data_IF_528794027224
#
_entry.id   IF_528794027224
#
_cell.length_a   1.000
_cell.length_b   1.000
_cell.length_c   1.000
_cell.angle_alpha   90.00
_cell.angle_beta   90.00
_cell.angle_gamma   90.00
#
_symmetry.space_group_name_H-M   'P 1'
#
loop_
_entity.id
_entity.type
_entity.pdbx_description
1 polymer ?
#
# COMPACT_ATOMS: atom_id res chain seq x y z
N UNK A 1 -12.43 -2.77 43.93
CA UNK A 1 -11.69 -3.51 43.57
C UNK A 1 -10.27 -3.12 43.60
N UNK A 2 -9.28 -3.90 43.51
CA UNK A 2 -7.74 -3.43 44.27
C UNK A 2 -7.18 -3.05 42.84
N UNK A 3 -6.30 -1.99 43.15
CA UNK A 3 -5.28 -1.65 42.48
C UNK A 3 -4.38 -1.91 41.89
N UNK A 4 -3.85 -3.68 42.59
CA UNK A 4 -3.03 -4.75 42.19
C UNK A 4 -3.80 -5.10 41.01
N UNK A 5 -5.01 -5.82 40.72
CA UNK A 5 -5.82 -6.14 39.82
C UNK A 5 -5.81 -5.26 38.44
N UNK A 6 -6.63 -3.89 38.66
CA UNK A 6 -6.53 -3.15 37.85
C UNK A 6 -4.69 -2.84 37.14
N UNK A 7 -3.64 -2.53 37.15
CA UNK A 7 -2.21 -2.95 37.19
C UNK A 7 -2.28 -4.53 36.41
N UNK A 8 -2.17 -5.60 36.73
CA UNK A 8 -2.35 -6.74 35.66
C UNK A 8 -3.20 -6.78 34.49
N UNK A 9 -4.48 -6.24 34.93
CA UNK A 9 -4.72 -5.89 33.35
C UNK A 9 -4.44 -5.15 32.55
N UNK A 10 -3.68 -4.03 32.85
CA UNK A 10 -3.37 -3.05 31.83
C UNK A 10 -1.81 -3.32 31.16
N UNK A 11 -1.51 -4.56 31.77
CA UNK A 11 0.03 -5.27 31.51
C UNK A 11 -0.70 -6.40 30.52
N UNK A 12 -1.86 -6.80 30.76
CA UNK A 12 -1.73 -8.66 29.94
C UNK A 12 -2.41 -7.77 28.55
N UNK A 13 -3.46 -6.46 28.36
CA UNK A 13 -4.05 -5.55 27.59
C UNK A 13 -2.65 -5.29 26.08
N UNK A 14 -1.58 -4.52 27.38
CA UNK A 14 -0.67 -4.00 26.20
C UNK A 14 0.77 -5.14 25.97
N UNK A 15 0.08 -6.11 26.98
CA UNK A 15 1.64 -7.52 25.86
C UNK A 15 0.53 -7.99 25.02
N UNK A 16 -0.85 -8.07 25.09
CA UNK A 16 -1.71 -9.21 23.81
C UNK A 16 -1.82 -7.81 22.53
N UNK A 17 -1.67 -6.37 23.23
CA UNK A 17 -1.60 -5.31 21.93
C UNK A 17 -0.51 -5.64 20.97
N UNK A 18 0.82 -5.61 21.82
CA UNK A 18 2.18 -4.94 20.95
C UNK A 18 2.01 -6.70 20.12
N UNK A 19 1.58 -8.14 20.82
CA UNK A 19 1.94 -9.05 20.15
C UNK A 19 0.77 -9.23 18.49
N UNK A 20 -0.03 -8.44 18.97
CA UNK A 20 -1.32 -8.66 17.83
C UNK A 20 -0.66 -7.32 16.41
N UNK A 21 0.19 -6.73 16.99
CA UNK A 21 0.66 -5.62 16.28
C UNK A 21 1.80 -6.22 15.55
N UNK A 22 2.92 -7.20 16.34
CA UNK A 22 3.88 -7.66 15.65
C UNK A 22 3.31 -8.76 14.57
N UNK A 23 2.43 -9.88 14.78
CA UNK A 23 1.92 -10.39 13.74
C UNK A 23 1.31 -9.89 12.66
N UNK A 24 1.10 -8.76 13.12
CA UNK A 24 0.30 -8.39 11.54
C UNK A 24 1.07 -7.24 10.56
N UNK A 25 2.33 -6.76 11.24
CA UNK A 25 3.19 -6.30 10.79
C UNK A 25 3.97 -7.35 9.92
N UNK A 26 4.72 -8.55 10.20
CA UNK A 26 4.97 -9.85 9.53
C UNK A 26 4.22 -10.04 8.61
N UNK A 27 2.87 -10.32 8.70
CA UNK A 27 1.98 -10.97 8.53
C UNK A 27 1.67 -9.80 6.73
N UNK A 28 1.70 -8.79 7.07
CA UNK A 28 1.55 -7.24 6.02
C UNK A 28 2.56 -7.79 5.17
N UNK A 29 4.12 -7.77 5.64
CA UNK A 29 5.53 -7.69 4.95
C UNK A 29 5.70 -8.69 4.20
N UNK A 30 5.63 -9.89 4.56
CA UNK A 30 5.66 -11.47 4.32
C UNK A 30 4.60 -11.36 3.14
N UNK A 31 3.28 -11.16 3.21
CA UNK A 31 2.18 -10.98 2.30
C UNK A 31 2.44 -10.14 0.87
N UNK A 32 3.18 -9.27 1.26
CA UNK A 32 3.96 -7.91 0.08
C UNK A 32 5.10 -8.30 -0.53
N UNK A 33 6.07 -8.98 0.02
CA UNK A 33 6.79 -9.78 -0.55
C UNK A 33 6.44 -10.70 -1.19
N UNK A 34 5.90 -11.89 -0.57
CA UNK A 34 5.67 -13.19 -1.24
C UNK A 34 4.53 -12.71 -2.64
N UNK A 35 3.58 -11.93 -2.37
CA UNK A 35 2.84 -11.08 -3.70
C UNK A 35 3.76 -11.07 -4.81
N UNK A 36 4.28 -9.81 -4.49
CA UNK A 36 5.66 -9.67 -5.64
C UNK A 36 6.36 -10.94 -6.40
N UNK A 37 6.65 -11.59 -5.16
CA UNK A 37 7.30 -12.76 -6.05
C UNK A 37 6.26 -13.96 -6.93
N UNK A 38 4.59 -13.63 -6.32
CA UNK A 38 3.70 -14.21 -6.97
C UNK A 38 3.34 -13.71 -8.54
N UNK A 39 3.25 -12.70 -8.08
CA UNK A 39 3.41 -11.44 -9.62
C UNK A 39 4.28 -11.57 -9.90
N UNK A 40 5.42 -12.15 -10.48
CA UNK A 40 6.56 -11.68 -10.83
C UNK A 40 6.08 -13.69 -11.65
N UNK A 41 6.41 -14.16 -10.96
CA UNK A 41 5.93 -15.72 -11.45
C UNK A 41 5.18 -15.70 -12.39
N UNK A 42 3.24 -15.29 -11.94
CA UNK A 42 2.33 -15.33 -12.94
C UNK A 42 2.56 -14.29 -14.36
N UNK A 43 3.39 -13.05 -14.24
CA UNK A 43 3.40 -12.48 -15.75
C UNK A 43 4.87 -12.81 -16.13
N UNK A 44 5.95 -12.97 -16.09
CA UNK A 44 7.02 -14.00 -16.80
C UNK A 44 6.54 -15.26 -17.51
N UNK A 45 5.07 -15.48 -17.24
CA UNK A 45 4.38 -16.64 -18.13
C UNK A 45 3.27 -16.18 -19.29
N UNK A 46 3.47 -15.05 -18.88
CA UNK A 46 2.27 -14.51 -19.55
C UNK A 46 3.67 -13.99 -20.92
N UNK A 47 3.60 -14.22 -22.58
CA UNK A 47 4.21 -13.81 -23.40
C UNK A 47 3.24 -12.07 -23.90
N UNK A 48 4.09 -11.30 -23.75
CA UNK A 48 3.29 -10.01 -24.05
C UNK A 48 3.68 -9.49 -25.55
N UNK A 49 4.10 -11.06 -26.34
CA UNK A 49 4.19 -10.80 -28.12
C UNK A 49 3.57 -10.17 -28.69
N UNK A 50 2.32 -10.38 -28.52
CA UNK A 50 1.13 -9.56 -29.37
C UNK A 50 1.13 -8.10 -29.40
N UNK A 51 1.47 -7.57 -28.46
CA UNK A 51 1.47 -6.27 -28.36
C UNK A 51 2.81 -5.75 -29.64
N UNK A 52 3.68 -6.44 -30.18
CA UNK A 52 4.46 -6.60 -31.54
C UNK A 52 4.69 -5.19 -31.79
N UNK A 53 6.14 -5.40 -32.69
CA UNK A 53 6.94 -4.16 -33.26
C UNK A 53 5.88 -3.14 -34.30
N UNK A 54 4.33 -3.45 -34.04
CA UNK A 54 3.73 -2.78 -35.42
C UNK A 54 2.45 -1.73 -34.08
N UNK A 55 2.69 -2.48 -33.08
CA UNK A 55 1.62 -1.18 -32.05
C UNK A 55 2.65 0.12 -31.68
N UNK A 56 2.13 0.89 -32.00
CA UNK A 56 2.37 2.55 -32.09
C UNK A 56 2.75 2.29 -30.56
N UNK A 57 4.36 3.47 -30.32
CA UNK A 57 4.74 3.77 -29.02
C UNK A 57 3.97 4.03 -28.03
N UNK A 58 2.46 4.73 -28.16
CA UNK A 58 1.56 5.13 -27.14
C UNK A 58 1.10 3.72 -26.84
N UNK A 59 0.23 2.64 -27.33
CA UNK A 59 -0.06 1.20 -27.32
C UNK A 59 1.26 0.63 -26.58
N UNK A 60 2.25 0.66 -26.77
CA UNK A 60 3.16 -0.13 -26.51
C UNK A 60 3.31 0.16 -24.16
N UNK A 61 3.46 1.77 -24.22
CA UNK A 61 3.48 2.37 -23.16
C UNK A 61 1.81 2.05 -22.26
N UNK A 62 1.11 2.51 -22.53
CA UNK A 62 -0.54 1.70 -21.95
C UNK A 62 -0.19 0.30 -21.48
N UNK A 63 -0.19 -0.75 -22.76
CA UNK A 63 0.05 -2.06 -22.59
C UNK A 63 1.40 -1.96 -20.82
N UNK A 64 2.20 -1.43 -21.32
CA UNK A 64 3.19 -2.20 -19.97
C UNK A 64 3.08 -1.27 -18.63
N UNK A 65 2.42 0.34 -18.58
CA UNK A 65 1.16 0.51 -17.28
C UNK A 65 0.49 -0.22 -17.22
N UNK A 66 -0.94 -0.78 -17.71
CA UNK A 66 -1.85 -1.40 -17.09
C UNK A 66 -1.10 -2.76 -16.49
N UNK A 67 0.24 -3.48 -17.42
CA UNK A 67 0.78 -4.51 -16.81
C UNK A 67 0.83 -4.71 -15.49
N UNK A 68 1.62 -2.84 -15.10
CA UNK A 68 2.73 -3.07 -14.03
C UNK A 68 1.48 -2.34 -12.50
N UNK A 69 0.20 -1.74 -13.05
CA UNK A 69 -0.72 -1.98 -12.43
C UNK A 69 -1.43 -2.74 -12.02
N UNK A 70 -1.92 -4.21 -12.89
CA UNK A 70 -1.85 -5.12 -12.29
C UNK A 70 -1.09 -6.63 -11.53
N UNK A 71 0.19 -6.11 -11.60
CA UNK A 71 1.53 -6.60 -10.84
C UNK A 71 1.47 -6.21 -9.62
N UNK A 72 0.86 -5.18 -9.67
CA UNK A 72 1.28 -3.87 -8.90
C UNK A 72 -0.13 -4.17 -7.28
N UNK A 73 -0.72 -4.18 -8.11
CA UNK A 73 -2.50 -4.60 -7.45
C UNK A 73 -2.53 -5.58 -6.75
N UNK A 74 -1.97 -6.78 -7.56
CA UNK A 74 -2.06 -8.23 -7.58
C UNK A 74 -1.20 -7.93 -5.84
N UNK A 75 -0.20 -7.76 -5.89
CA UNK A 75 1.06 -7.73 -5.00
C UNK A 75 0.61 -7.41 -3.67
N UNK A 76 -0.19 -6.08 -3.89
CA UNK A 76 -0.47 -5.28 -2.83
C UNK A 76 -2.20 -6.28 -2.16
N UNK A 77 -2.82 -6.69 -3.20
CA UNK A 77 -4.35 -7.82 -2.88
C UNK A 77 -3.78 -8.71 -2.00
N UNK A 78 -2.82 -9.38 -2.08
CA UNK A 78 -2.59 -10.17 -1.63
C UNK A 78 -1.69 -10.60 -0.35
N UNK A 79 -1.03 -9.38 0.24
CA UNK A 79 -0.23 -8.51 1.62
C UNK A 79 -1.54 -7.83 2.10
N UNK A 80 -3.09 -7.61 1.77
CA UNK A 80 -3.85 -6.83 2.28
C UNK A 80 -4.70 -7.89 2.61
N UNK A 81 -5.08 -8.69 1.94
CA UNK A 81 -5.74 -10.28 2.57
C UNK A 81 -4.89 -11.05 3.54
N UNK A 82 -3.59 -11.25 3.72
CA UNK A 82 -2.66 -11.93 4.51
C UNK A 82 -2.75 -10.91 5.77
N UNK A 83 -2.44 -9.58 5.78
CA UNK A 83 -2.14 -9.12 7.12
C UNK A 83 -3.49 -8.77 7.71
N UNK A 84 -4.65 -8.02 6.41
CA UNK A 84 -6.18 -8.27 6.52
C UNK A 84 -6.79 -9.59 7.66
N UNK A 85 -6.18 -10.28 7.12
CA UNK A 85 -6.87 -11.64 8.60
C UNK A 85 -5.96 -11.99 9.85
N UNK A 86 -5.20 -11.00 9.81
CA UNK A 86 -4.58 -10.62 11.03
C UNK A 86 -4.70 -9.75 11.97
N UNK A 87 -5.59 -8.50 11.31
CA UNK A 87 -5.94 -7.46 11.45
C UNK A 87 -6.94 -7.96 12.88
N UNK A 88 -6.60 -7.00 13.90
CA UNK A 88 -8.39 -7.37 15.21
C UNK A 88 -8.77 -6.53 14.70
N UNK A 89 -10.04 -7.36 14.70
CA UNK A 89 -11.62 -7.10 14.25
C UNK A 89 -11.87 -5.83 15.33
N UNK A 90 -11.94 -4.85 15.20
CA UNK A 90 -12.93 -3.23 15.90
C UNK A 90 -13.78 -3.58 15.73
N UNK A 91 -14.71 -4.62 14.88
CA UNK A 91 -16.39 -4.58 14.95
C UNK A 91 -16.49 -5.73 14.98
N UNK A 92 -17.54 -6.64 16.04
CA UNK A 92 -17.71 -7.78 16.47
C UNK A 92 -18.58 -8.44 15.00
N UNK A 93 -19.23 -7.58 14.04
CA UNK A 93 -20.33 -7.97 13.54
C UNK A 93 -20.03 -8.82 11.74
N UNK A 94 -18.76 -8.64 11.61
CA UNK A 94 -18.54 -9.09 10.19
C UNK A 94 -17.20 -10.11 10.43
N UNK A 95 -17.63 -11.41 10.19
CA UNK A 95 -16.52 -12.51 10.12
C UNK A 95 -15.31 -12.20 9.35
N UNK A 96 -13.94 -12.53 9.72
CA UNK A 96 -12.75 -12.40 10.15
C UNK A 96 -12.22 -12.30 8.33
N UNK A 97 -13.19 -13.38 7.76
CA UNK A 97 -13.02 -13.15 5.80
C UNK A 97 -13.80 -11.77 5.60
N UNK A 98 -14.89 -11.14 6.01
CA UNK A 98 -15.13 -9.98 5.21
C UNK A 98 -14.06 -8.66 5.69
N UNK A 99 -13.18 -8.66 6.84
CA UNK A 99 -12.18 -7.87 6.54
C UNK A 99 -11.10 -7.84 6.01
N UNK A 100 -10.62 -9.42 5.68
CA UNK A 100 -9.83 -9.94 5.09
C UNK A 100 -9.83 -9.75 3.50
N UNK A 101 -10.98 -9.55 2.89
CA UNK A 101 -11.59 -8.80 1.43
C UNK A 101 -11.45 -7.39 1.41
N UNK A 102 -11.80 -6.90 2.17
CA UNK A 102 -11.77 -5.47 1.93
C UNK A 102 -10.63 -4.91 2.46
N UNK A 103 -9.58 -5.26 3.18
CA UNK A 103 -8.36 -5.01 3.08
C UNK A 103 -7.75 -5.62 1.69
N UNK A 104 -7.92 -6.68 1.26
CA UNK A 104 -7.20 -7.37 -0.17
C UNK A 104 -7.57 -6.17 -0.85
N UNK A 105 -8.65 -5.87 -1.12
CA UNK A 105 -9.41 -4.85 -2.31
C UNK A 105 -8.88 -3.45 -2.27
N UNK A 106 -8.98 -2.78 -1.01
CA UNK A 106 -8.56 -1.52 -0.71
C UNK A 106 -6.92 -1.29 -1.00
N UNK A 107 -6.23 -2.18 -0.45
CA UNK A 107 -4.87 -2.35 -0.59
C UNK A 107 -4.30 -2.30 -2.01
N UNK A 108 -4.86 -3.08 -2.88
CA UNK A 108 -4.74 -3.98 -4.24
C UNK A 108 -5.28 -2.42 -5.16
N UNK A 109 -6.45 -1.78 -4.78
CA UNK A 109 -6.69 -0.82 -5.50
C UNK A 109 -5.62 0.84 -5.22
N UNK A 110 -5.27 0.58 -3.82
CA UNK A 110 -4.91 2.17 -3.80
C UNK A 110 -3.39 1.93 -4.21
N UNK A 111 -2.67 1.02 -4.24
CA UNK A 111 -1.32 0.29 -4.08
C UNK A 111 -1.53 0.37 -5.72
N UNK A 112 -2.55 0.06 -6.90
CA UNK A 112 -2.22 -0.02 -8.21
C UNK A 112 -2.28 1.55 -8.38
N UNK A 113 -3.78 1.99 -8.11
CA UNK A 113 -3.51 3.25 -8.53
C UNK A 113 -2.37 4.39 -8.32
N UNK A 114 -1.47 4.26 -7.13
CA UNK A 114 -0.31 4.81 -6.59
C UNK A 114 1.03 4.50 -7.44
N UNK A 115 0.92 3.47 -7.73
CA UNK A 115 1.85 2.44 -8.81
C UNK A 115 2.30 3.21 -10.17
N UNK A 116 1.02 3.84 -10.77
CA UNK A 116 1.15 5.29 -11.76
C UNK A 116 2.16 5.61 -11.98
N UNK A 117 2.44 6.75 -10.78
CA UNK A 117 2.87 7.81 -10.19
C UNK A 117 4.12 7.43 -10.16
N UNK A 118 4.14 6.14 -9.57
CA UNK A 118 5.42 5.72 -8.79
C UNK A 118 6.80 5.10 -10.10
N UNK A 119 5.85 4.37 -10.86
CA UNK A 119 6.50 3.93 -11.92
C UNK A 119 6.60 5.01 -13.10
N UNK A 120 6.09 5.81 -13.20
CA UNK A 120 6.66 7.17 -14.15
C UNK A 120 7.72 8.05 -13.60
N UNK A 121 7.55 8.21 -11.76
CA UNK A 121 8.82 9.00 -11.44
C UNK A 121 10.07 8.19 -11.70
N UNK A 122 9.88 6.90 -11.28
CA UNK A 122 11.22 5.82 -11.52
C UNK A 122 11.82 6.08 -12.96
N UNK A 123 10.84 6.07 -13.51
CA UNK A 123 11.15 5.94 -15.68
C UNK A 123 11.54 7.48 -15.86
N UNK A 124 11.89 8.23 -15.36
CA UNK A 124 12.12 9.95 -15.17
C UNK A 124 12.94 9.73 -14.75
N UNK A 125 13.44 9.02 -13.91
CA UNK A 125 14.93 9.29 -13.15
C UNK A 125 16.00 8.68 -13.83
N UNK A 126 15.26 7.22 -14.41
CA UNK A 126 15.92 6.55 -15.61
C UNK A 126 16.68 7.24 -16.59
N UNK A 127 15.77 7.89 -17.32
CA UNK A 127 15.61 9.00 -18.06
C UNK A 127 16.58 10.09 -18.35
N UNK A 128 16.41 10.81 -17.63
CA UNK A 128 16.68 12.09 -17.49
C UNK A 128 18.40 12.04 -16.27
N UNK A 129 18.29 11.30 -15.20
CA UNK A 129 19.56 11.42 -14.44
C UNK A 129 20.34 10.13 -14.63
N UNK A 130 21.31 10.11 -14.29
CA UNK A 130 21.87 8.96 -13.85
C UNK A 130 21.77 8.83 -12.89
N UNK A 131 21.27 7.52 -11.81
CA UNK A 131 20.82 7.21 -11.14
C UNK A 131 21.46 7.23 -10.07
N UNK A 132 22.77 7.35 -10.31
CA UNK A 132 24.11 7.42 -9.15
C UNK A 132 23.67 8.94 -8.85
N UNK A 133 23.51 9.96 -9.61
CA UNK A 133 23.58 11.43 -9.36
C UNK A 133 23.13 12.24 -8.33
N UNK A 134 21.67 11.07 -8.22
CA UNK A 134 20.44 11.95 -7.22
C UNK A 134 20.99 11.58 -6.05
N UNK A 135 21.25 12.64 -4.87
CA UNK A 135 21.72 12.43 -3.57
C UNK A 135 20.45 11.27 -2.80
N UNK A 136 20.91 10.77 -2.14
CA UNK A 136 20.17 10.14 -1.21
C UNK A 136 18.89 10.37 -0.68
N UNK A 137 19.30 11.32 0.15
CA UNK A 137 18.32 12.28 1.04
C UNK A 137 17.28 12.47 0.30
N UNK A 138 17.10 12.85 -1.15
CA UNK A 138 16.41 13.61 -2.11
C UNK A 138 15.02 12.02 -2.91
N UNK A 139 15.92 11.02 -3.10
CA UNK A 139 15.22 9.68 -3.43
C UNK A 139 14.01 9.00 -2.06
N UNK A 140 14.69 8.99 -0.77
CA UNK A 140 13.77 8.71 -0.12
C UNK A 140 13.05 9.39 0.21
N UNK A 141 13.33 10.79 0.73
CA UNK A 141 12.15 11.77 0.59
C UNK A 141 11.08 11.19 -0.13
N UNK A 142 11.14 11.02 -1.27
CA UNK A 142 10.17 11.16 -1.97
C UNK A 142 9.42 9.69 -2.04
N UNK A 143 9.86 8.90 -1.83
CA UNK A 143 9.51 7.38 -1.11
C UNK A 143 8.72 7.88 0.28
N UNK A 144 9.20 8.34 1.34
CA UNK A 144 8.06 9.32 2.57
C UNK A 144 7.14 9.47 2.11
N UNK A 145 7.15 10.69 1.05
CA UNK A 145 5.81 11.09 0.97
C UNK A 145 5.24 9.88 0.29
N UNK A 146 5.44 9.42 -0.98
CA UNK A 146 4.91 8.37 -1.98
C UNK A 146 4.08 7.66 -0.85
N UNK A 147 4.03 6.97 0.04
CA UNK A 147 4.57 5.84 1.25
C UNK A 147 3.48 6.99 2.22
N UNK A 148 3.42 8.20 2.49
CA UNK A 148 2.75 8.76 3.24
C UNK A 148 1.21 9.04 2.91
N UNK A 149 1.16 9.53 1.14
CA UNK A 149 0.20 9.50 0.74
C UNK A 149 -0.95 8.30 0.32
N UNK A 150 0.34 7.46 0.32
CA UNK A 150 -0.32 5.65 -0.21
C UNK A 150 -1.39 5.55 1.58
N UNK A 151 -0.21 6.05 2.34
CA UNK A 151 -0.73 5.22 3.79
C UNK A 151 -2.10 6.10 4.18
N UNK A 152 -2.23 7.46 3.54
CA UNK A 152 -3.13 7.79 4.02
C UNK A 152 -4.44 7.54 3.33
N UNK A 153 -4.51 7.15 1.90
CA UNK A 153 -5.39 6.94 1.29
C UNK A 153 -5.91 5.47 1.38
N UNK A 154 -4.69 4.64 1.73
CA UNK A 154 -5.62 3.24 2.47
C UNK A 154 -6.27 3.47 3.74
N UNK A 155 -5.91 4.15 4.30
CA UNK A 155 -6.66 4.40 5.91
C UNK A 155 -7.54 5.15 5.58
N UNK A 156 -7.90 5.61 4.87
CA UNK A 156 -9.29 6.91 4.62
C UNK A 156 -9.92 5.35 3.84
N UNK A 157 -9.94 5.17 2.96
CA UNK A 157 -10.56 3.93 2.70
C UNK A 157 -11.35 2.58 3.49
N UNK A 158 -9.92 2.27 4.51
CA UNK A 158 -10.03 1.40 5.10
C UNK A 158 -11.14 1.82 6.28
N UNK A 159 -10.68 2.78 6.88
CA UNK A 159 -11.07 3.84 7.91
C UNK A 159 -12.88 4.02 7.63
N UNK A 160 -13.37 4.64 6.25
CA UNK A 160 -14.51 4.17 5.93
C UNK A 160 -15.70 3.21 6.04
N UNK A 161 -14.85 2.25 5.21
CA UNK A 161 -15.11 0.54 4.53
C UNK A 161 -15.58 0.04 5.97
N UNK A 162 -14.53 -0.06 7.58
CA UNK A 162 -14.38 -0.76 9.03
C UNK A 162 -15.28 0.04 9.58
N UNK A 163 -14.93 1.20 9.62
CA UNK A 163 -15.14 2.40 11.03
C UNK A 163 -16.14 2.86 11.21
N UNK A 164 -16.58 3.57 9.86
CA UNK A 164 -17.90 4.64 9.67
C UNK A 164 -18.00 5.74 10.17
N UNK A 165 -16.94 7.25 9.90
CA UNK A 165 -17.13 8.60 10.65
C UNK A 165 -16.00 8.66 12.25
N UNK A 166 -16.58 7.98 12.68
CA UNK A 166 -16.03 7.73 14.47
C UNK A 166 -14.56 6.91 14.10
N UNK A 167 -13.22 7.62 14.03
CA UNK A 167 -11.79 7.30 14.65
C UNK A 167 -11.53 6.73 12.24
N UNK A 168 -11.80 7.49 11.76
CA UNK A 168 -11.21 7.14 10.12
C UNK A 168 -10.34 8.08 10.50
N UNK A 169 -9.32 9.66 11.34
CA UNK A 169 -8.92 10.08 10.57
C UNK A 169 -7.77 9.67 11.63
N UNK A 170 -7.59 9.00 12.46
CA UNK A 170 -6.54 8.32 13.20
C UNK A 170 -6.19 6.99 12.67
N UNK A 171 -7.49 6.02 11.67
CA UNK A 171 -6.88 5.11 10.43
C UNK A 171 -5.83 6.03 9.84
N UNK A 172 -6.56 7.22 8.93
CA UNK A 172 -5.54 8.04 7.57
C UNK A 172 -4.00 8.30 8.47
N UNK A 173 -4.16 8.52 10.17
CA UNK A 173 -3.00 9.14 10.28
C UNK A 173 -1.94 7.90 10.85
N UNK A 174 -2.35 6.93 11.36
CA UNK A 174 -1.55 5.72 11.43
C UNK A 174 -1.01 5.13 10.02
N UNK A 175 -2.21 5.11 9.23
CA UNK A 175 -1.54 4.90 7.74
C UNK A 175 -0.64 5.63 7.35
N UNK A 176 -0.70 6.60 7.32
CA UNK A 176 -0.12 7.92 6.65
C UNK A 176 1.60 7.97 7.34
N UNK A 177 1.99 7.56 9.04
CA UNK A 177 2.87 7.59 9.15
C UNK A 177 3.56 5.96 9.21
N UNK A 178 2.56 5.12 9.11
CA UNK A 178 3.16 3.72 8.75
C UNK A 178 3.26 3.53 7.74
N UNK A 179 3.24 3.35 6.71
CA UNK A 179 3.30 3.75 5.19
C UNK A 179 4.44 4.57 4.69
N UNK A 180 4.68 6.11 5.57
CA UNK A 180 5.49 6.30 5.18
C UNK A 180 6.86 6.52 5.91
N UNK A 181 7.07 5.99 6.82
CA UNK A 181 8.27 4.93 7.07
C UNK A 181 8.34 4.15 6.58
N UNK A 182 7.60 3.21 5.94
CA UNK A 182 7.55 2.20 5.49
C UNK A 182 8.33 2.58 4.01
N UNK A 183 7.82 3.67 3.28
CA UNK A 183 8.00 4.25 2.41
C UNK A 183 9.40 4.75 2.39
N UNK A 184 10.37 5.11 3.09
CA UNK A 184 11.72 5.13 3.26
C UNK A 184 12.44 3.84 3.05
N UNK A 185 12.08 2.89 3.76
CA UNK A 185 12.53 1.17 3.27
C UNK A 185 12.40 0.55 2.14
N UNK A 186 11.15 0.98 1.33
CA UNK A 186 10.95 0.70 -0.22
C UNK A 186 12.22 1.57 -0.80
N UNK A 187 12.13 2.71 -0.84
CA UNK A 187 13.15 3.73 -1.40
C UNK A 187 14.75 3.24 -1.28
N UNK A 188 15.25 3.00 0.32
CA UNK A 188 16.34 2.65 0.37
C UNK A 188 16.23 1.21 -0.68
N UNK A 189 15.36 0.27 -0.51
CA UNK A 189 15.36 -1.14 -1.02
C UNK A 189 15.65 -0.68 -2.76
N UNK A 190 14.88 0.18 -3.08
CA UNK A 190 14.79 0.62 -4.46
C UNK A 190 15.79 0.79 -4.97
N UNK A 191 16.47 1.85 -4.24
CA UNK A 191 17.60 2.29 -5.31
C UNK A 191 18.67 1.42 -5.15
N UNK A 192 19.03 0.84 -3.32
CA UNK A 192 20.20 -0.44 -3.85
C UNK A 192 19.84 -1.26 -4.73
N UNK A 193 18.49 -1.67 -5.23
CA UNK A 193 18.31 -2.73 -6.27
C UNK A 193 19.06 -1.97 -7.84
N UNK A 194 18.68 -0.84 -8.06
CA UNK A 194 18.69 0.10 -9.18
C UNK A 194 20.26 -0.06 -9.67
N UNK A 195 20.87 0.34 -8.22
CA UNK A 195 22.66 0.06 -7.86
C UNK A 195 23.04 -0.89 -8.41
N UNK A 196 22.32 -2.17 -8.19
CA UNK A 196 22.67 -3.58 -8.10
C UNK A 196 22.71 -4.22 -9.73
N UNK A 197 22.10 -3.00 -10.92
CA UNK A 197 21.98 -3.08 -12.46
C UNK A 197 23.30 -3.28 -12.74
N UNK A 198 23.56 -4.50 -13.25
CA UNK A 198 24.64 -5.04 -14.16
C UNK A 198 24.28 -4.46 -16.00
N UNK A 199 24.58 -3.26 -16.26
CA UNK A 199 24.72 -3.12 -17.60
C UNK A 199 25.24 -3.86 -18.73
N UNK A 200 26.20 -4.62 -18.59
CA UNK A 200 26.32 -5.83 -19.04
C UNK A 200 25.58 -6.85 -19.47
N UNK A 201 25.19 -7.46 -18.33
CA UNK A 201 24.49 -8.70 -18.53
C UNK A 201 23.03 -8.65 -18.72
N UNK A 202 22.88 -7.29 -18.27
CA UNK A 202 20.83 -6.93 -18.39
C UNK A 202 20.64 -7.55 -17.43
N UNK A 203 20.76 -7.88 -16.17
CA UNK A 203 20.57 -8.56 -14.87
C UNK A 203 20.77 -7.43 -13.78
N UNK A 204 19.74 -7.88 -12.68
CA UNK A 204 20.02 -7.31 -11.41
C UNK A 204 20.74 -8.30 -10.54
N UNK A 205 22.13 -7.93 -10.06
CA UNK A 205 22.75 -9.18 -9.30
C UNK A 205 21.75 -8.88 -8.10
N UNK A 206 21.30 -8.35 -7.09
CA UNK A 206 20.28 -8.74 -6.00
C UNK A 206 18.97 -7.84 -5.95
N UNK A 207 18.38 -8.99 -6.39
CA UNK A 207 16.40 -8.70 -6.13
C UNK A 207 16.44 -9.22 -5.17
N UNK A 208 17.04 -9.05 -3.92
CA UNK A 208 16.53 -9.11 -2.73
C UNK A 208 16.33 -7.78 -1.76
N UNK A 209 17.11 -7.22 -2.14
CA UNK A 209 16.81 -5.73 -2.00
C UNK A 209 15.80 -4.64 -1.89
N UNK A 210 15.15 -5.07 -3.35
CA UNK A 210 13.77 -4.39 -3.70
C UNK A 210 12.48 -5.44 -2.41
N UNK A 211 12.63 -6.93 -2.30
CA UNK A 211 11.67 -7.77 -1.58
C UNK A 211 11.97 -7.15 -0.33
N UNK A 212 13.39 -6.76 0.30
CA UNK A 212 13.32 -6.18 1.68
C UNK A 212 12.56 -4.51 1.85
N UNK A 213 13.00 -4.02 0.73
CA UNK A 213 12.11 -2.97 0.84
C UNK A 213 10.52 -3.06 0.64
N UNK A 214 9.61 -4.10 0.01
CA UNK A 214 8.86 -4.35 0.12
C UNK A 214 7.96 -4.90 1.38
N UNK A 215 9.17 -5.63 2.26
CA UNK A 215 8.41 -6.39 3.26
C UNK A 215 8.52 -4.97 4.29
N UNK A 216 9.79 -4.33 4.22
CA UNK A 216 9.95 -3.18 5.47
C UNK A 216 8.68 -2.44 4.96
N UNK A 217 7.73 -2.06 3.98
CA UNK A 217 7.33 -1.08 3.00
C UNK A 217 5.37 -1.96 4.41
N UNK A 218 4.99 -3.21 3.74
CA UNK A 218 4.04 -3.92 4.11
C UNK A 218 4.25 -3.64 5.88
N UNK A 219 5.54 -4.25 7.06
CA UNK A 219 5.18 -3.91 7.68
C UNK A 219 5.21 -3.62 8.41
N UNK A 220 5.93 -2.20 8.71
CA UNK A 220 5.13 -0.71 9.17
C UNK A 220 4.07 -0.18 9.20
N UNK A 221 3.31 -0.06 7.32
CA UNK A 221 2.30 0.40 7.57
C UNK A 221 1.30 -1.03 7.76
N UNK A 222 0.77 -2.18 8.04
CA UNK A 222 0.57 -3.00 8.54
C UNK A 222 0.65 -3.56 10.36
N UNK A 223 1.58 -2.56 10.58
CA UNK A 223 1.80 -2.79 11.88
C UNK A 223 0.91 -1.46 12.89
N UNK A 224 1.15 -0.27 11.99
CA UNK A 224 0.61 0.94 12.77
C UNK A 224 -0.81 0.65 12.69
N UNK A 225 -1.31 0.05 11.87
CA UNK A 225 -2.50 -0.03 11.50
C UNK A 225 -3.12 -1.06 12.44
N UNK A 226 -2.57 -2.31 12.55
CA UNK A 226 -2.84 -3.18 13.65
C UNK A 226 -2.66 -2.71 15.12
N UNK A 227 -1.73 -1.83 15.32
CA UNK A 227 -1.71 -1.16 16.93
C UNK A 227 -3.07 -0.56 17.26
N UNK A 228 -3.14 0.19 16.03
CA UNK A 228 -4.94 1.29 15.73
C UNK A 228 -5.92 0.08 16.14
N UNK A 229 -6.03 -0.51 15.06
CA UNK A 229 -7.05 -1.66 15.36
C UNK A 229 -7.37 -2.13 16.58
N UNK A 230 -5.92 -2.37 17.25
CA UNK A 230 -6.21 -3.33 18.59
C UNK A 230 -6.49 -2.99 19.21
N UNK A 231 -6.19 -1.14 19.58
CA UNK A 231 -6.21 -0.40 20.44
C UNK A 231 -8.12 -0.17 20.39
N UNK A 232 -8.54 0.35 19.23
CA UNK A 232 -9.83 0.81 18.66
C UNK A 232 -10.95 -0.90 19.23
N UNK A 233 -10.62 -2.05 19.34
CA UNK A 233 -11.05 -3.11 19.49
C UNK A 233 -11.30 -3.22 20.78
N UNK A 234 -10.03 -2.64 21.83
CA UNK A 234 -10.54 -2.63 22.88
C UNK A 234 -11.27 -1.46 23.86
N UNK A 235 -10.82 -0.39 22.91
CA UNK A 235 -12.24 0.48 23.77
C UNK A 235 -13.73 0.17 23.19
N UNK A 236 -13.71 -0.29 22.06
CA UNK A 236 -14.94 -1.14 21.58
C UNK A 236 -15.50 -1.86 22.16
N UNK A 237 -15.36 -3.02 23.13
CA UNK A 237 -15.32 -4.20 23.73
C UNK A 237 -16.29 -3.61 25.40
N UNK A 238 -16.00 -2.31 25.78
CA UNK A 238 -16.82 -2.04 26.77
C UNK A 238 -17.98 -1.14 26.32
N UNK A 239 -18.45 -1.05 25.03
CA UNK A 239 -19.79 -0.59 24.75
C UNK A 239 -20.63 -1.15 23.71
N UNK A 240 -21.60 -1.28 24.41
CA UNK A 240 -22.76 -2.87 24.64
C UNK A 240 -23.99 -2.81 23.28
N UNK A 241 -23.72 -1.54 22.64
CA UNK A 241 -25.05 -1.31 21.87
C UNK A 241 -24.22 -0.82 20.21
N UNK A 242 -24.64 -2.15 19.49
CA UNK A 242 -23.99 -2.38 17.63
C UNK A 242 -25.17 -2.57 17.80
N UNK A 243 -26.32 -2.42 17.01
CA UNK A 243 -27.14 -3.13 16.36
C UNK A 243 -26.98 -2.48 14.24
N UNK A 244 -26.89 -4.06 14.03
CA UNK A 244 -26.90 -4.02 12.34
C UNK A 244 -27.51 -3.99 11.47
N UNK A 245 -27.32 -2.22 11.02
CA UNK A 245 -28.03 -2.09 9.79
C UNK A 245 -27.52 -2.39 8.25
N UNK A 246 -28.80 -2.70 7.29
CA UNK A 246 -28.78 -3.76 6.13
C UNK A 246 -28.12 -3.22 5.17
N UNK A 247 -27.91 -4.02 4.46
CA UNK A 247 -27.29 -4.28 2.25
C UNK A 247 -27.24 -2.66 1.85
N UNK A 248 -28.32 -1.71 2.06
CA UNK A 248 -28.25 -0.39 1.65
C UNK A 248 -27.23 0.32 1.79
N UNK A 249 -26.46 0.01 3.41
CA UNK A 249 -25.14 0.67 3.62
C UNK A 249 -23.83 0.24 2.78
N UNK A 250 -24.29 -1.22 2.61
CA UNK A 250 -22.85 -1.83 1.67
C UNK A 250 -22.93 -0.91 0.12
N UNK A 251 -23.97 -0.85 -0.49
CA UNK A 251 -23.97 0.21 -1.53
C UNK A 251 -23.51 1.33 -1.62
N UNK A 252 -23.93 2.01 -0.36
CA UNK A 252 -23.95 3.36 -0.37
C UNK A 252 -22.10 3.83 0.03
N UNK A 253 -21.60 2.65 0.74
CA UNK A 253 -20.37 2.65 0.90
C UNK A 253 -19.07 2.42 -0.11
N UNK A 254 -19.46 1.26 -1.12
CA UNK A 254 -18.90 1.31 -2.75
C UNK A 254 -19.17 2.12 -3.25
N UNK A 255 -20.01 3.44 -3.76
CA UNK A 255 -20.30 4.42 -4.25
C UNK A 255 -19.10 5.35 -3.67
N UNK A 256 -19.53 5.71 -2.13
CA UNK A 256 -18.46 6.78 -1.99
C UNK A 256 -16.67 6.58 -1.73
N UNK A 257 -16.86 5.34 -1.76
CA UNK A 257 -15.33 4.84 -2.27
C UNK A 257 -14.62 5.04 -3.87
N UNK A 258 -15.76 4.83 -4.57
CA UNK A 258 -15.81 4.77 -5.85
C UNK A 258 -15.80 6.21 -6.25
N UNK A 259 -16.18 7.18 -5.44
CA UNK A 259 -16.81 9.38 -5.61
C UNK A 259 -15.13 9.63 -5.10
N UNK A 260 -14.84 9.17 -4.36
CA UNK A 260 -13.28 9.85 -3.59
C UNK A 260 -11.95 9.49 -4.57
N UNK A 261 -12.18 7.55 -4.99
CA UNK A 261 -10.80 7.63 -6.23
C UNK A 261 -11.26 8.20 -6.95
N UNK A 262 -12.00 8.32 -7.95
CA UNK A 262 -12.39 9.04 -8.85
C UNK A 262 -11.90 10.93 -8.52
N UNK A 263 -12.45 11.26 -7.59
CA UNK A 263 -11.89 12.29 -7.25
C UNK A 263 -10.75 12.76 -7.30
N UNK A 264 -9.93 11.72 -6.16
CA UNK A 264 -8.74 11.66 -6.11
C UNK A 264 -7.75 11.56 -7.54
N UNK A 265 -8.03 10.25 -7.84
CA UNK A 265 -7.46 10.58 -10.14
C UNK A 265 -7.67 11.84 -10.91
N UNK A 266 -8.99 12.34 -10.76
CA UNK A 266 -9.30 14.03 -11.07
C UNK A 266 -8.04 14.65 -10.52
N UNK A 267 -7.91 14.87 -9.04
CA UNK A 267 -7.17 15.84 -8.73
C UNK A 267 -5.91 15.58 -9.02
N UNK A 268 -5.15 14.68 -9.55
CA UNK A 268 -3.56 14.06 -9.55
C UNK A 268 -3.76 14.07 -11.36
N UNK A 269 -5.10 14.47 -12.19
CA UNK A 269 -5.09 14.55 -13.61
C UNK A 269 -3.90 16.00 -13.57
N UNK A 270 -4.00 17.03 -13.17
CA UNK A 270 -2.99 18.26 -13.58
C UNK A 270 -1.94 18.18 -13.30
N UNK A 271 -1.55 17.34 -11.95
CA UNK A 271 0.10 16.66 -11.82
C UNK A 271 0.49 15.81 -12.84
N UNK A 272 -0.22 14.85 -13.63
CA UNK A 272 0.13 14.24 -14.88
C UNK A 272 0.66 14.90 -15.75
N UNK A 273 -0.44 15.74 -16.67
CA UNK A 273 -0.65 17.17 -17.50
C UNK A 273 0.66 17.78 -17.44
N UNK A 274 1.26 18.91 -16.28
CA UNK A 274 1.97 19.35 -15.84
C UNK A 274 3.30 18.43 -15.84
N UNK A 275 3.18 17.38 -15.35
CA UNK A 275 4.35 16.35 -15.72
C UNK A 275 4.35 16.04 -17.19
N UNK A 276 3.76 15.56 -18.09
CA UNK A 276 4.00 15.63 -19.21
C UNK A 276 4.42 16.11 -19.85
N UNK A 277 4.02 17.62 -19.48
CA UNK A 277 4.30 19.24 -20.13
C UNK A 277 5.52 19.64 -20.15
N UNK A 278 5.87 18.89 -18.82
CA UNK A 278 7.19 19.68 -19.08
C UNK A 278 8.53 18.41 -19.52
N UNK A 279 8.25 17.63 -19.82
CA UNK A 279 8.90 16.29 -20.19
C UNK A 279 8.87 16.22 -22.24
N UNK A 280 7.66 16.43 -22.37
CA UNK A 280 7.57 17.09 -24.05
C UNK A 280 8.88 17.74 -24.27
N UNK A 281 10.14 17.34 -25.02
CA UNK A 281 11.12 18.11 -25.46
C UNK A 281 10.10 18.84 -26.22
N UNK A 282 10.36 20.05 -26.26
CA UNK A 282 10.53 21.53 -27.19
C UNK A 282 11.23 21.41 -28.15
N UNK A 283 10.91 20.84 -29.17
CA UNK A 283 11.96 20.72 -30.40
C UNK A 283 12.24 22.47 -30.73
N UNK A 284 13.29 22.57 -30.19
CA UNK A 284 14.49 23.85 -30.94
C UNK A 284 14.74 23.49 -32.29
#
# INVERSE_FOLDING_TARGET
MDKRSIHLNNVLKSAALKSAALKSALAYGVGWAAGTVISRIIFNQISIDPVGDQAGQAARLAAGLLMAFVIAAVSAGIGGLVGGYTLPAARRERGRWGYTWRSGGVMALTFGALMFPLIFIVSLFSFYTNTTSIPFLRFIILFLIIGAVYGALTGLLLGIVTLWRKGVGRVVWAGAMGFGLGGLLLGAGTRQYLLSFDGVTGRFAQPWWFLLGMFGFGALGGGALAALYGRMAAESADDKDYTASKRKIWLRRGLVTAAVLLLIFGLFRPIVFALADFLTPVSA
#
